data_IF_942010036360
#
_entry.id   IF_942010036360
#
_cell.length_a   1.000
_cell.length_b   1.000
_cell.length_c   1.000
_cell.angle_alpha   90.00
_cell.angle_beta   90.00
_cell.angle_gamma   90.00
#
_symmetry.space_group_name_H-M   'P 1'
#
loop_
_entity.id
_entity.type
_entity.pdbx_description
1 polymer ?
#
# COMPACT_ATOMS: atom_id res chain seq x y z
N UNK A 1 -4.40 4.51 10.50
CA UNK A 1 -5.46 4.15 9.98
C UNK A 1 -5.76 2.53 9.98
N UNK A 2 -6.79 1.95 9.51
CA UNK A 2 -7.15 0.22 9.01
C UNK A 2 -7.22 0.71 7.50
N UNK A 3 -6.63 -0.48 6.70
CA UNK A 3 -6.39 -0.76 5.55
C UNK A 3 -6.82 -2.15 5.22
N UNK A 4 -7.45 -2.23 3.75
CA UNK A 4 -7.78 -3.15 3.39
C UNK A 4 -7.35 -3.43 1.55
N UNK A 5 -6.93 -3.85 1.41
CA UNK A 5 -6.77 -4.68 -0.17
C UNK A 5 -6.75 -5.90 -0.52
N UNK A 6 -8.26 -5.67 -2.11
CA UNK A 6 -8.65 -6.32 -2.68
C UNK A 6 -8.12 -6.74 -3.79
N UNK A 7 -7.46 -8.14 -4.24
CA UNK A 7 -6.95 -7.94 -5.31
C UNK A 7 -7.10 -9.35 -6.32
N UNK A 8 -6.87 -9.32 -7.46
CA UNK A 8 -7.13 -10.90 -8.15
C UNK A 8 -6.63 -10.53 -9.61
N UNK A 9 -6.42 -11.11 -10.60
CA UNK A 9 -6.08 -11.66 -11.62
C UNK A 9 -4.84 -11.95 -12.01
N UNK A 10 -3.92 -11.79 -10.48
CA UNK A 10 -2.74 -12.84 -10.74
C UNK A 10 -2.61 -14.01 -10.15
N UNK A 11 -1.47 -14.60 -9.54
CA UNK A 11 -1.65 -16.32 -9.83
C UNK A 11 -2.05 -16.42 -8.30
N UNK A 12 -2.47 -18.14 -7.91
CA UNK A 12 -3.43 -18.64 -6.91
C UNK A 12 -4.83 -17.77 -6.61
N UNK A 13 -5.29 -17.70 -5.91
CA UNK A 13 -6.61 -17.31 -5.64
C UNK A 13 -6.74 -15.78 -5.40
N UNK A 14 -7.90 -15.16 -5.62
CA UNK A 14 -8.16 -13.96 -5.34
C UNK A 14 -8.20 -13.96 -3.48
N UNK A 15 -7.76 -12.23 -3.18
CA UNK A 15 -7.47 -12.17 -2.29
C UNK A 15 -7.46 -10.98 -1.83
N UNK A 16 -8.01 -11.00 -0.43
CA UNK A 16 -8.08 -10.12 0.75
C UNK A 16 -7.41 -9.74 1.51
N UNK A 17 -5.82 -8.94 2.13
CA UNK A 17 -5.25 -8.52 2.62
C UNK A 17 -5.79 -7.08 4.16
N UNK A 18 -5.76 -7.54 5.12
CA UNK A 18 -5.66 -6.49 5.83
C UNK A 18 -4.86 -6.25 6.54
N UNK A 19 -4.77 -4.54 6.90
CA UNK A 19 -3.20 -4.38 7.28
C UNK A 19 -3.68 -2.45 8.21
N UNK A 20 -2.83 -2.16 9.62
CA UNK A 20 -3.28 -1.50 9.99
C UNK A 20 -2.13 -0.06 9.43
N UNK A 21 -2.22 0.97 9.14
CA UNK A 21 -1.09 1.94 8.99
C UNK A 21 -1.22 2.70 10.22
N UNK A 22 0.47 2.97 11.21
CA UNK A 22 0.60 3.79 12.07
C UNK A 22 0.94 4.67 11.35
N UNK A 23 0.12 6.41 11.76
CA UNK A 23 0.78 7.33 11.08
C UNK A 23 1.64 8.24 11.24
N UNK A 24 2.07 8.32 12.99
CA UNK A 24 3.07 8.63 13.52
C UNK A 24 4.43 8.04 12.94
N UNK A 25 4.59 6.78 12.77
CA UNK A 25 5.89 6.24 13.08
C UNK A 25 5.90 6.09 11.70
N UNK A 26 4.96 5.75 10.45
CA UNK A 26 4.61 6.04 9.20
C UNK A 26 4.99 4.11 8.72
N UNK A 27 4.69 2.92 9.47
CA UNK A 27 4.99 1.57 9.75
C UNK A 27 3.56 0.84 9.23
N UNK A 28 3.75 0.28 8.23
CA UNK A 28 2.87 -0.82 8.18
C UNK A 28 2.74 -1.71 8.26
N UNK A 29 1.57 -2.61 9.08
CA UNK A 29 1.52 -3.72 9.89
C UNK A 29 0.36 -4.81 8.98
N UNK A 30 0.83 -6.01 8.68
CA UNK A 30 0.14 -7.03 7.77
C UNK A 30 -0.45 -7.72 8.41
N UNK A 31 -2.04 -7.51 9.03
CA UNK A 31 -2.67 -8.54 10.14
C UNK A 31 -2.59 -9.86 9.38
N UNK A 32 -3.67 -10.23 8.66
CA UNK A 32 -3.91 -11.31 7.73
C UNK A 32 -4.34 -11.02 6.46
N UNK A 33 -3.99 -12.18 5.82
CA UNK A 33 -4.32 -12.74 4.09
C UNK A 33 -5.73 -13.36 4.13
N UNK A 34 -6.62 -13.40 3.38
CA UNK A 34 -7.34 -14.27 3.94
C UNK A 34 -8.78 -14.12 2.04
N UNK A 35 -9.56 -15.13 1.92
CA UNK A 35 -10.11 -15.29 0.60
C UNK A 35 -10.74 -14.03 0.48
N UNK A 36 -10.70 -13.74 -0.99
CA UNK A 36 -11.52 -12.22 -1.26
C UNK A 36 -12.70 -12.05 -0.67
N UNK A 37 -13.04 -10.78 -0.22
CA UNK A 37 -14.07 -10.48 0.37
C UNK A 37 -14.69 -8.83 -0.56
N UNK A 38 -15.73 -8.88 -0.89
CA UNK A 38 -15.86 -7.78 -1.87
C UNK A 38 -16.39 -6.48 -0.79
N UNK A 39 -16.41 -7.19 0.61
CA UNK A 39 -16.97 -5.81 1.31
C UNK A 39 -16.39 -5.46 2.48
N UNK A 40 -16.27 -4.23 2.97
CA UNK A 40 -14.89 -2.88 3.74
C UNK A 40 -15.16 -3.85 4.96
N UNK A 41 -14.27 -4.03 5.49
CA UNK A 41 -13.76 -4.85 6.97
C UNK A 41 -14.66 -4.06 7.77
N UNK A 42 -14.32 -2.58 7.65
CA UNK A 42 -15.26 -1.53 8.16
C UNK A 42 -15.23 -0.10 7.55
N UNK A 43 -16.05 0.34 7.84
CA UNK A 43 -16.62 2.01 7.28
C UNK A 43 -15.22 2.85 7.54
N UNK A 44 -14.63 2.74 8.23
CA UNK A 44 -13.50 3.60 8.21
C UNK A 44 -12.20 3.33 7.28
N UNK A 45 -12.19 1.55 7.03
CA UNK A 45 -11.02 1.40 6.34
C UNK A 45 -10.78 1.92 5.17
N UNK A 46 -9.46 1.89 5.09
CA UNK A 46 -9.02 2.80 3.37
C UNK A 46 -8.90 1.44 2.23
N UNK A 47 -9.73 1.49 1.81
CA UNK A 47 -9.65 0.38 0.51
C UNK A 47 -9.41 0.63 -0.75
N UNK A 48 -8.32 -0.44 -1.25
CA UNK A 48 -7.70 -0.36 -2.38
C UNK A 48 -8.37 -1.55 -3.07
N UNK A 49 -8.31 -1.61 -4.50
CA UNK A 49 -8.44 -2.89 -5.42
C UNK A 49 -8.46 -2.85 -6.93
N UNK A 50 -7.97 -3.51 -7.28
CA UNK A 50 -7.77 -3.95 -8.97
C UNK A 50 -8.87 -4.57 -9.38
N UNK A 51 -10.38 -4.92 -7.86
CA UNK A 51 -11.54 -5.84 -8.85
C UNK A 51 -12.32 -4.94 -9.13
N UNK A 52 -13.92 -4.87 -10.06
CA UNK A 52 -14.68 -4.17 -10.56
C UNK A 52 -15.57 -4.79 -9.03
N UNK A 53 -15.94 -3.46 -8.42
CA UNK A 53 -16.62 -3.18 -6.98
C UNK A 53 -17.35 -2.12 -6.73
N UNK A 54 -18.19 -1.49 -6.17
CA UNK A 54 -18.29 -0.39 -6.21
C UNK A 54 -17.88 0.75 -5.23
N UNK A 55 -17.57 0.52 -3.92
CA UNK A 55 -17.20 1.01 -2.80
C UNK A 55 -15.88 0.68 -2.75
N UNK A 56 -14.81 1.82 -2.91
CA UNK A 56 -13.55 1.58 -2.93
C UNK A 56 -12.81 3.21 -2.62
N UNK A 57 -12.08 3.01 -2.40
CA UNK A 57 -11.10 4.75 -1.78
C UNK A 57 -10.07 5.14 -3.57
N UNK A 58 -9.44 3.55 -3.84
CA UNK A 58 -8.65 3.42 -4.74
C UNK A 58 -8.81 2.34 -5.31
N UNK A 59 -8.67 2.60 -7.49
CA UNK A 59 -8.44 1.38 -8.07
C UNK A 59 -7.08 1.74 -8.88
N UNK A 60 -6.41 0.27 -8.11
CA UNK A 60 -5.10 0.20 -8.50
C UNK A 60 -5.01 -0.76 -10.34
N UNK A 61 -3.94 -0.35 -10.82
CA UNK A 61 -3.92 -0.83 -11.69
C UNK A 61 -2.21 -0.75 -12.07
N UNK A 62 -2.21 -1.29 -13.62
CA UNK A 62 -1.02 -1.28 -14.05
C UNK A 62 -0.39 -0.04 -13.98
N UNK A 63 -0.64 1.13 -14.11
CA UNK A 63 -0.05 2.53 -14.14
C UNK A 63 0.96 2.55 -12.49
N UNK A 64 0.48 1.91 -11.83
CA UNK A 64 0.56 2.35 -10.48
C UNK A 64 1.90 0.83 -9.86
N UNK A 65 2.12 0.18 -10.73
CA UNK A 65 2.76 -1.08 -10.60
C UNK A 65 4.33 -0.47 -9.90
N UNK A 66 4.96 0.11 -10.98
CA UNK A 66 6.39 0.35 -10.54
C UNK A 66 6.65 1.04 -9.64
N UNK A 67 5.97 2.42 -9.29
CA UNK A 67 5.77 2.84 -7.89
C UNK A 67 5.11 2.05 -6.70
N UNK A 68 4.27 1.19 -7.02
CA UNK A 68 3.98 0.54 -5.74
C UNK A 68 4.98 -0.60 -5.66
N UNK A 69 5.94 -1.14 -6.89
CA UNK A 69 7.21 -1.48 -6.17
C UNK A 69 8.43 -0.61 -5.30
N UNK A 70 8.37 0.29 -5.66
CA UNK A 70 9.38 0.87 -5.40
C UNK A 70 9.07 1.32 -3.92
N UNK A 71 7.68 1.96 -3.23
CA UNK A 71 7.47 1.84 -2.49
C UNK A 71 7.05 0.64 -1.12
N UNK A 72 6.88 -0.84 -1.89
CA UNK A 72 7.02 -1.65 -0.78
C UNK A 72 8.82 -1.57 -0.43
N UNK A 73 9.72 -1.43 -1.72
CA UNK A 73 10.99 -1.78 -0.93
C UNK A 73 11.79 -0.44 0.03
N UNK A 74 10.76 0.64 -0.30
CA UNK A 74 10.69 1.72 1.08
C UNK A 74 10.85 1.25 2.28
N UNK A 75 9.13 0.86 2.47
CA UNK A 75 8.80 0.28 3.83
C UNK A 75 9.67 -1.25 4.09
N UNK A 76 9.97 -2.38 3.14
CA UNK A 76 10.89 -3.10 3.32
C UNK A 76 12.26 -3.24 4.14
N UNK A 77 12.87 -2.39 3.35
CA UNK A 77 14.41 -1.51 3.23
C UNK A 77 14.53 -0.60 4.96
N UNK A 78 13.65 -0.06 5.17
CA UNK A 78 13.73 0.49 6.21
C UNK A 78 12.92 -0.01 7.39
N UNK A 79 12.88 -1.45 7.71
CA UNK A 79 12.02 -1.64 8.87
C UNK A 79 10.54 -1.29 9.14
N UNK A 80 9.84 -0.82 8.18
CA UNK A 80 8.76 -0.12 8.18
C UNK A 80 7.45 -1.02 8.07
N UNK A 81 7.79 -2.59 7.56
CA UNK A 81 6.68 -3.52 7.36
C UNK A 81 6.59 -4.15 8.11
N UNK A 82 5.75 -4.88 8.74
CA UNK A 82 5.69 -6.00 9.86
C UNK A 82 4.82 -7.03 9.59
N UNK A 83 4.29 -7.79 9.56
CA UNK A 83 3.82 -9.03 9.35
C UNK A 83 3.24 -9.37 10.42
N UNK A 84 1.91 -9.80 10.70
CA UNK A 84 1.17 -10.92 11.70
C UNK A 84 1.56 -12.13 11.38
N UNK A 85 1.35 -13.20 12.50
CA UNK A 85 1.30 -14.82 11.88
C UNK A 85 0.31 -14.88 10.90
N UNK A 86 -0.93 -14.80 10.74
CA UNK A 86 -1.74 -15.30 9.98
C UNK A 86 -1.58 -14.15 8.53
N UNK A 87 -0.57 -13.45 8.01
CA UNK A 87 -0.17 -12.88 7.27
C UNK A 87 1.22 -13.39 6.12
N UNK A 88 2.12 -14.21 7.13
CA UNK A 88 3.07 -14.50 6.80
C UNK A 88 3.30 -15.19 5.39
N UNK A 89 2.44 -15.68 4.55
CA UNK A 89 2.02 -16.12 3.24
C UNK A 89 2.06 -15.44 2.10
N UNK A 90 1.44 -14.20 2.77
CA UNK A 90 1.27 -12.96 1.77
C UNK A 90 2.64 -11.84 1.46
N UNK A 91 3.50 -12.49 2.10
CA UNK A 91 4.96 -11.62 2.38
C UNK A 91 5.46 -11.79 0.82
N UNK A 92 5.87 -10.60 0.14
CA UNK A 92 5.85 -10.30 -1.37
C UNK A 92 7.57 -11.26 -1.09
N UNK A 93 7.88 -11.96 -2.48
CA UNK A 93 9.41 -12.82 -2.86
C UNK A 93 10.04 -11.94 -3.59
N UNK A 94 9.47 -10.81 -4.01
CA UNK A 94 10.03 -10.12 -5.16
C UNK A 94 11.78 -9.70 -4.82
N UNK A 95 12.41 -10.30 -5.76
CA UNK A 95 13.77 -9.63 -6.28
C UNK A 95 13.77 -8.62 -7.61
N UNK A 96 14.86 -7.47 -7.05
CA UNK A 96 15.11 -6.62 -8.35
C UNK A 96 16.06 -7.23 -8.89
N UNK A 97 16.30 -7.46 -10.30
CA UNK A 97 17.14 -7.98 -11.02
C UNK A 97 17.63 -6.58 -11.69
N UNK A 98 18.84 -6.17 -11.32
CA UNK A 98 19.54 -4.73 -11.90
C UNK A 98 18.86 -3.89 -13.05
N UNK A 99 19.53 -2.69 -11.78
CA UNK A 99 19.38 -1.24 -12.71
C UNK A 99 19.91 -1.33 -13.58
N UNK A 100 19.35 -1.15 -15.09
CA UNK A 100 19.73 -0.71 -16.31
C UNK A 100 19.50 1.00 -16.33
N UNK A 101 20.04 1.33 -17.33
CA UNK A 101 20.31 2.74 -17.88
C UNK A 101 19.05 3.40 -18.10
N UNK A 102 18.25 2.40 -18.46
CA UNK A 102 16.54 2.86 -18.61
C UNK A 102 15.66 3.09 -17.77
N UNK A 103 15.82 2.93 -16.02
CA UNK A 103 15.43 2.37 -14.94
C UNK A 103 15.29 1.20 -14.44
N UNK A 104 14.82 0.98 -13.28
CA UNK A 104 14.87 -0.40 -12.54
C UNK A 104 14.12 -1.23 -13.38
N UNK A 105 14.39 -2.23 -13.76
CA UNK A 105 13.64 -3.62 -14.13
C UNK A 105 13.04 -4.45 -12.78
N UNK A 106 12.01 -4.45 -12.44
CA UNK A 106 11.73 -5.75 -11.58
C UNK A 106 11.40 -6.99 -12.22
N UNK A 107 12.52 -7.79 -12.21
CA UNK A 107 12.52 -8.82 -12.46
C UNK A 107 11.47 -9.82 -11.34
N UNK A 108 10.20 -10.20 -11.94
CA UNK A 108 9.13 -11.02 -11.10
C UNK A 108 9.53 -12.37 -11.21
N UNK A 109 10.33 -12.63 -10.28
CA UNK A 109 11.11 -14.28 -10.35
C UNK A 109 9.77 -14.82 -9.43
N UNK A 110 9.14 -15.56 -10.13
CA UNK A 110 8.41 -16.63 -10.18
C UNK A 110 6.72 -15.80 -10.26
N UNK A 111 5.42 -16.58 -10.54
CA UNK A 111 4.28 -16.21 -10.03
C UNK A 111 3.48 -15.51 -9.26
N UNK A 112 3.54 -14.25 -8.99
CA UNK A 112 3.28 -12.66 -7.92
C UNK A 112 2.06 -13.86 -7.91
N UNK A 113 2.16 -13.83 -6.36
CA UNK A 113 0.30 -14.31 -5.87
C UNK A 113 -0.59 -12.95 -5.38
N UNK A 114 -1.90 -13.24 -5.49
CA UNK A 114 -2.67 -12.13 -5.39
C UNK A 114 -2.51 -11.44 -3.85
N UNK A 115 -2.37 -12.08 -3.01
CA UNK A 115 -1.55 -12.04 -1.74
C UNK A 115 -0.68 -11.03 -1.32
N UNK A 116 0.57 -11.62 -2.38
CA UNK A 116 1.70 -10.87 -2.21
C UNK A 116 1.85 -9.50 -3.01
N UNK A 117 0.55 -9.70 -3.94
CA UNK A 117 0.28 -8.13 -4.63
C UNK A 117 -0.68 -7.27 -3.98
N UNK A 118 -1.53 -7.96 -3.17
CA UNK A 118 -2.06 -6.83 -2.48
C UNK A 118 -1.26 -6.08 -1.12
N UNK A 119 -0.20 -6.67 -0.79
CA UNK A 119 0.82 -6.35 0.50
C UNK A 119 1.31 -5.25 -0.35
N UNK A 120 1.50 -5.07 -2.01
CA UNK A 120 2.60 -3.83 -2.44
C UNK A 120 1.34 -2.90 -2.77
N UNK A 121 0.41 -3.65 -3.30
CA UNK A 121 -0.69 -2.07 -3.03
C UNK A 121 -0.82 -1.66 -1.79
N UNK A 122 -1.34 -2.05 -0.95
CA UNK A 122 -0.94 -1.51 0.47
C UNK A 122 0.17 -0.46 0.80
N UNK A 123 1.06 -1.03 0.46
CA UNK A 123 2.03 -0.13 0.55
C UNK A 123 2.31 1.28 0.07
N UNK A 124 1.84 0.97 -1.37
CA UNK A 124 1.68 2.16 -2.08
C UNK A 124 0.64 3.25 -1.72
N UNK A 125 -0.45 2.28 -1.35
CA UNK A 125 -1.76 3.30 -0.90
C UNK A 125 -1.12 3.47 0.66
N UNK A 126 -0.65 3.29 1.52
CA UNK A 126 -0.47 4.37 2.49
C UNK A 126 0.92 4.97 2.34
N UNK A 127 1.54 4.89 1.47
CA UNK A 127 2.63 6.21 1.36
C UNK A 127 1.66 7.28 0.36
N UNK A 128 0.92 7.11 -0.19
CA UNK A 128 -0.25 8.33 -0.78
C UNK A 128 -0.91 8.32 0.34
N UNK A 129 -1.35 7.90 0.96
CA UNK A 129 -1.87 8.62 2.20
C UNK A 129 -1.38 9.28 3.44
N UNK A 130 0.27 8.95 3.70
CA UNK A 130 1.14 9.71 4.09
C UNK A 130 1.78 10.89 4.05
N UNK A 131 2.16 11.12 2.22
CA UNK A 131 2.11 12.08 1.86
C UNK A 131 0.81 12.84 1.62
N UNK A 132 -0.28 13.00 1.53
CA UNK A 132 -1.42 13.71 1.40
C UNK A 132 -2.06 14.25 2.91
N UNK A 133 -1.74 13.19 3.92
CA UNK A 133 -1.61 13.84 5.30
C UNK A 133 -0.62 15.36 5.70
N UNK A 134 0.46 14.59 5.28
CA UNK A 134 1.97 15.43 5.66
C UNK A 134 1.42 16.88 4.31
N UNK A 135 1.03 16.63 3.22
CA UNK A 135 0.52 18.07 2.45
C UNK A 135 -0.50 18.96 3.09
N UNK A 136 -1.34 18.14 3.67
CA UNK A 136 -2.12 18.99 4.76
C UNK A 136 -1.96 19.96 5.73
N UNK A 137 -1.08 18.84 6.53
CA UNK A 137 -0.38 19.63 7.41
C UNK A 137 0.79 21.10 7.14
N UNK A 138 1.14 20.53 6.10
CA UNK A 138 1.97 21.73 5.84
C UNK A 138 1.07 23.03 5.31
N UNK A 139 0.25 22.98 4.85
CA UNK A 139 -1.01 24.49 4.51
C UNK A 139 -1.22 24.58 5.76
N UNK A 140 -2.06 23.95 6.76
CA UNK A 140 -2.12 24.55 8.01
C UNK A 140 -1.08 25.42 8.93
N UNK A 141 0.15 24.95 8.55
CA UNK A 141 1.03 25.95 8.92
C UNK A 141 1.41 26.76 8.65
N UNK A 142 1.19 27.02 7.16
CA UNK A 142 1.48 28.35 6.37
C UNK A 142 0.53 29.25 6.33
N UNK A 143 -0.69 28.62 6.66
CA UNK A 143 -1.98 29.44 7.36
C UNK A 143 -1.63 29.95 8.16
N UNK A 144 -1.01 29.45 9.44
CA UNK A 144 -1.24 29.89 10.41
C UNK A 144 0.39 31.19 10.53
N UNK A 145 1.52 30.54 9.72
CA UNK A 145 2.53 31.42 9.54
C UNK A 145 2.01 32.93 9.23
N UNK A 146 1.39 33.12 8.00
CA UNK A 146 0.61 33.98 7.57
C UNK A 146 -0.16 35.34 8.39
N UNK A 147 -1.21 34.62 9.14
CA UNK A 147 -1.88 35.49 10.26
C UNK A 147 -0.71 35.94 11.14
N UNK A 148 0.59 35.65 11.18
CA UNK A 148 1.41 36.03 12.20
C UNK A 148 1.92 37.50 11.56
N UNK A 149 2.25 37.33 9.97
CA UNK A 149 2.71 38.79 9.40
C UNK A 149 1.66 39.51 9.28
N UNK A 150 0.03 39.60 9.40
CA UNK A 150 -0.52 40.30 9.53
C UNK A 150 -1.18 41.31 10.53
N UNK A 151 0.03 40.82 12.10
CA UNK A 151 0.12 41.54 13.04
C UNK A 151 1.11 42.62 13.43
#
# INVERSE_FOLDING_TARGET
MLLQANIGGFSGRPATVIAVLDENEHRLYIDRAIAMRPERAKEEAGLITNQPQEDFDYQFSEKDFRQAFQDFRFYQNSGRLAFGNSAQQARPTVEIDKITESGTNFAIYGEITNEQFAVIALCFFAKKTTQAQSALNAFDIYDDFNEWETI
#
